data_IF_552301342010
#
_entry.id   IF_552301342010
#
_cell.length_a   1.000
_cell.length_b   1.000
_cell.length_c   1.000
_cell.angle_alpha   90.00
_cell.angle_beta   90.00
_cell.angle_gamma   90.00
#
_symmetry.space_group_name_H-M   'P 1'
#
loop_
_entity.id
_entity.type
_entity.pdbx_description
1 polymer ?
#
# COMPACT_ATOMS: atom_id res chain seq x y z
N UNK A 1 -7.09 -17.53 -9.39
CA UNK A 1 -7.70 -16.37 -8.19
C UNK A 1 -9.42 -16.53 -8.66
N UNK A 2 -10.14 -16.22 -7.36
CA UNK A 2 -11.51 -15.88 -7.62
C UNK A 2 -12.01 -14.41 -7.31
N UNK A 3 -12.60 -14.36 -8.13
CA UNK A 3 -13.24 -12.74 -7.48
C UNK A 3 -13.00 -11.93 -6.06
N UNK A 4 -13.93 -12.99 -5.57
CA UNK A 4 -13.77 -12.71 -3.86
C UNK A 4 -12.57 -12.26 -3.12
N UNK A 5 -11.16 -12.87 -3.93
CA UNK A 5 -10.45 -12.47 -3.42
C UNK A 5 -9.67 -11.33 -3.98
N UNK A 6 -10.11 -10.80 -5.10
CA UNK A 6 -9.81 -9.14 -5.05
C UNK A 6 -10.58 -8.72 -4.70
N UNK A 7 -11.85 -8.83 -4.47
CA UNK A 7 -12.61 -7.14 -3.83
C UNK A 7 -11.68 -7.29 -2.77
N UNK A 8 -11.72 -8.63 -1.38
CA UNK A 8 -10.89 -8.68 -0.52
C UNK A 8 -9.81 -7.77 -0.40
N UNK A 9 -8.87 -7.97 -1.37
CA UNK A 9 -7.42 -7.30 -1.38
C UNK A 9 -7.90 -5.73 -1.66
N UNK A 10 -9.13 -5.32 -2.42
CA UNK A 10 -9.56 -4.36 -2.61
C UNK A 10 -9.99 -3.21 -1.28
N UNK A 11 -10.20 -4.38 -0.70
CA UNK A 11 -10.95 -3.67 0.87
C UNK A 11 -9.76 -3.16 1.57
N UNK A 12 -9.06 -4.35 2.06
CA UNK A 12 -7.97 -4.20 2.49
C UNK A 12 -6.90 -2.70 2.23
N UNK A 13 -6.73 -2.73 1.25
CA UNK A 13 -5.90 -1.76 0.66
C UNK A 13 -6.68 0.14 0.70
N UNK A 14 -7.99 0.07 0.54
CA UNK A 14 -8.93 1.08 0.88
C UNK A 14 -8.59 1.28 2.40
N UNK A 15 -8.75 0.42 2.90
CA UNK A 15 -8.14 0.35 4.82
C UNK A 15 -6.82 0.77 4.72
N UNK A 16 -5.85 0.60 4.58
CA UNK A 16 -5.07 0.72 4.46
C UNK A 16 -4.61 1.99 3.92
N UNK A 17 -4.68 2.66 3.01
CA UNK A 17 -4.85 3.76 2.18
C UNK A 17 -5.59 5.19 3.60
N UNK A 18 -6.61 4.58 4.11
CA UNK A 18 -7.40 5.36 5.17
C UNK A 18 -6.03 5.80 5.86
N UNK A 19 -6.09 4.62 6.64
CA UNK A 19 -4.54 4.72 7.75
C UNK A 19 -3.66 5.64 7.31
N UNK A 20 -2.77 5.58 6.26
CA UNK A 20 -1.64 6.35 5.77
C UNK A 20 -2.24 7.52 5.67
N UNK A 21 -3.50 8.33 5.24
CA UNK A 21 -3.69 9.19 4.74
C UNK A 21 -3.17 10.49 5.15
N UNK A 22 -2.94 10.41 6.82
CA UNK A 22 -2.08 11.35 7.76
C UNK A 22 -0.55 12.03 6.84
N UNK A 23 -0.08 10.52 6.47
CA UNK A 23 1.39 10.47 5.98
C UNK A 23 1.27 10.83 4.22
N UNK A 24 0.36 10.78 3.32
CA UNK A 24 0.33 10.38 1.70
C UNK A 24 -0.25 12.14 1.37
N UNK A 25 0.65 12.53 0.35
CA UNK A 25 -0.30 14.13 -0.07
C UNK A 25 -1.72 13.98 -0.72
N UNK A 26 -2.55 14.13 -0.75
CA UNK A 26 -3.75 14.53 -0.88
C UNK A 26 -4.04 14.15 -2.47
N UNK A 27 -3.28 14.15 -3.46
CA UNK A 27 -3.45 14.12 -4.91
C UNK A 27 -2.71 12.26 -4.75
N UNK A 28 -1.53 11.98 -3.80
CA UNK A 28 -1.30 10.67 -4.22
C UNK A 28 -2.25 9.68 -3.52
N UNK A 29 -3.14 10.37 -2.62
CA UNK A 29 -4.74 9.23 -2.32
C UNK A 29 -5.51 8.92 -2.86
N UNK A 30 -5.46 10.62 -3.99
CA UNK A 30 -6.43 10.41 -5.02
C UNK A 30 -6.01 9.29 -5.95
N UNK A 31 -5.05 9.16 -6.34
CA UNK A 31 -4.01 8.31 -7.76
C UNK A 31 -4.14 6.68 -7.06
N UNK A 32 -3.63 6.38 -6.25
CA UNK A 32 -3.59 5.55 -5.06
C UNK A 32 -5.20 4.84 -5.37
N UNK A 33 -6.25 5.66 -4.79
CA UNK A 33 -7.62 5.36 -4.97
C UNK A 33 -8.02 4.42 -6.46
N UNK A 34 -8.04 5.54 -7.32
CA UNK A 34 -8.37 5.65 -8.59
C UNK A 34 -7.66 3.90 -9.08
N UNK A 35 -6.27 3.57 -8.48
CA UNK A 35 -5.66 2.21 -8.78
C UNK A 35 -6.06 0.93 -8.43
N UNK A 36 -6.96 1.37 -6.94
CA UNK A 36 -7.80 0.18 -6.60
C UNK A 36 -9.34 0.20 -7.26
N UNK A 37 -9.40 1.34 -7.67
CA UNK A 37 -10.80 1.40 -8.61
C UNK A 37 -10.77 0.78 -9.71
N UNK A 38 -9.63 0.60 -10.31
CA UNK A 38 -9.39 0.26 -11.60
C UNK A 38 -8.60 -1.57 -11.35
N UNK A 39 -8.97 -2.25 -10.35
CA UNK A 39 -8.24 -3.10 -9.91
C UNK A 39 -6.81 -3.56 -10.36
N UNK A 40 -6.17 -2.57 -10.46
CA UNK A 40 -4.44 -2.49 -10.41
C UNK A 40 -4.10 -2.60 -8.85
N UNK A 41 -4.22 -3.49 -8.31
CA UNK A 41 -4.29 -3.25 -7.18
C UNK A 41 -2.58 -3.58 -6.44
N UNK A 42 -1.96 -4.01 -7.00
CA UNK A 42 -0.08 -4.20 -7.14
C UNK A 42 -0.17 -3.03 -7.29
N UNK A 43 -0.07 -2.29 -8.60
CA UNK A 43 0.43 -0.39 -8.59
C UNK A 43 0.26 0.07 -7.58
N UNK A 44 -1.53 0.16 -7.03
CA UNK A 44 -1.95 0.90 -5.59
C UNK A 44 -0.78 1.10 -4.86
N UNK A 45 -0.51 -1.05 -4.08
CA UNK A 45 0.69 -0.79 -2.91
C UNK A 45 2.04 -0.43 -3.55
N UNK A 46 2.04 -0.39 -4.59
CA UNK A 46 3.46 0.05 -5.01
C UNK A 46 3.73 1.27 -5.16
N UNK A 47 2.64 2.08 -5.21
CA UNK A 47 2.65 3.72 -5.57
C UNK A 47 2.43 3.93 -3.91
N UNK A 48 1.50 3.19 -2.78
CA UNK A 48 1.73 3.78 -1.31
C UNK A 48 3.45 3.83 -0.55
N UNK A 49 3.79 2.76 -1.26
CA UNK A 49 5.19 2.27 -0.61
C UNK A 49 5.91 3.90 -1.40
N UNK A 50 5.99 3.87 -2.72
CA UNK A 50 7.10 4.69 -2.99
C UNK A 50 6.38 6.05 -2.47
N UNK A 51 5.62 6.86 -2.41
CA UNK A 51 4.83 7.60 -1.94
C UNK A 51 5.83 7.95 -0.77
N UNK A 52 5.49 6.55 0.68
CA UNK A 52 5.87 6.86 2.03
C UNK A 52 7.51 6.80 1.90
N UNK A 53 8.22 6.24 1.06
CA UNK A 53 9.58 6.08 1.36
C UNK A 53 10.76 7.25 0.53
N UNK A 54 9.40 8.20 -0.17
CA UNK A 54 10.22 9.20 -0.85
C UNK A 54 10.28 10.53 0.11
N UNK A 55 9.34 10.52 1.21
CA UNK A 55 9.41 11.48 2.53
C UNK A 55 10.02 10.59 3.74
N UNK A 56 10.85 9.49 3.49
CA UNK A 56 10.82 8.60 4.90
C UNK A 56 10.24 8.83 5.76
N UNK A 57 8.62 8.47 5.62
CA UNK A 57 7.28 8.29 6.74
C UNK A 57 7.75 7.26 7.16
N UNK A 58 7.63 7.48 8.67
CA UNK A 58 7.23 6.80 9.84
C UNK A 58 6.14 5.55 10.10
N UNK A 59 6.45 4.18 10.00
CA UNK A 59 5.61 3.23 9.72
C UNK A 59 5.45 2.34 11.06
N UNK A 60 4.32 2.36 11.40
CA UNK A 60 3.89 1.72 13.10
C UNK A 60 4.49 0.27 12.17
N UNK A 61 4.40 -0.91 13.29
CA UNK A 61 5.05 -1.89 12.95
C UNK A 61 3.66 -3.03 12.30
N UNK A 62 2.91 -2.99 12.36
CA UNK A 62 1.22 -3.12 12.50
C UNK A 62 1.20 -2.77 10.86
N UNK A 63 0.96 -1.10 10.22
CA UNK A 63 1.19 -1.14 8.84
C UNK A 63 2.12 -1.50 8.11
N UNK A 64 3.42 -1.67 8.52
CA UNK A 64 4.43 -2.63 7.89
C UNK A 64 3.59 -4.01 7.30
N UNK A 65 3.68 -4.61 8.47
CA UNK A 65 3.45 -5.94 8.35
C UNK A 65 1.60 -6.52 7.50
N UNK A 66 1.51 -5.13 7.41
CA UNK A 66 0.19 -5.47 6.39
C UNK A 66 0.60 -4.79 5.05
N UNK A 67 1.31 -4.32 5.16
CA UNK A 67 1.79 -3.70 3.39
C UNK A 67 2.28 -4.83 2.60
N UNK A 68 3.91 -5.91 3.99
CA UNK A 68 4.12 -6.91 3.59
C UNK A 68 3.08 -8.90 3.47
N UNK A 69 2.32 -9.02 3.82
CA UNK A 69 0.84 -9.19 3.93
C UNK A 69 0.42 -9.46 2.68
N UNK A 70 -0.03 -8.05 1.86
CA UNK A 70 -0.42 -8.07 0.45
C UNK A 70 0.63 -8.52 -0.63
N UNK A 71 1.59 -8.36 -0.07
CA UNK A 71 2.61 -8.66 -1.23
C UNK A 71 3.03 -9.94 -1.37
N UNK A 72 2.63 -10.76 -0.47
CA UNK A 72 2.61 -12.19 -0.10
C UNK A 72 1.64 -12.78 -1.15
N UNK A 73 0.49 -12.16 -0.75
CA UNK A 73 -0.61 -12.56 -0.95
C UNK A 73 -1.05 -12.13 -2.43
N UNK A 74 -0.30 -11.28 -2.71
CA UNK A 74 -0.71 -10.88 -4.21
C UNK A 74 0.61 -11.52 -5.20
N UNK A 75 1.31 -11.85 -4.58
CA UNK A 75 2.96 -13.11 -5.10
C UNK A 75 3.54 -11.10 -5.66
N UNK A 76 3.72 -10.70 -5.48
CA UNK A 76 4.59 -9.58 -6.01
C UNK A 76 5.73 -9.06 -5.44
N UNK A 77 6.58 -8.80 -6.15
CA UNK A 77 8.02 -8.88 -5.86
C UNK A 77 8.68 -7.66 -5.13
N UNK A 78 9.81 -7.58 -5.02
CA UNK A 78 10.63 -7.22 -3.75
C UNK A 78 10.50 -5.66 -4.02
N UNK A 79 9.68 -4.97 -4.19
CA UNK A 79 9.74 -3.48 -4.42
C UNK A 79 9.10 -2.52 -3.31
N UNK A 80 8.01 -3.02 -2.81
CA UNK A 80 7.28 -2.67 -1.64
C UNK A 80 8.00 -2.92 -0.83
N UNK A 81 8.55 -3.82 -0.54
CA UNK A 81 10.03 -4.25 0.29
C UNK A 81 11.17 -4.05 0.55
N UNK A 82 11.20 -3.03 -0.45
CA UNK A 82 12.37 -1.89 -0.70
C UNK A 82 12.31 -0.95 -0.18
N UNK A 83 11.19 0.00 -0.82
CA UNK A 83 10.84 0.93 -0.88
C UNK A 83 10.67 1.23 1.35
N UNK A 84 10.26 0.46 1.84
CA UNK A 84 9.52 -0.15 3.20
C UNK A 84 10.63 0.27 3.82
N UNK A 85 12.13 0.09 3.51
CA UNK A 85 13.09 0.12 4.17
C UNK A 85 13.26 1.22 4.68
N UNK A 86 13.25 2.12 3.46
CA UNK A 86 13.17 3.73 3.60
C UNK A 86 12.39 4.84 4.96
N UNK A 87 11.43 3.78 4.85
CA UNK A 87 10.28 4.49 6.36
C UNK A 87 11.31 3.97 7.54
N UNK A 88 11.19 5.05 8.09
CA UNK A 88 11.28 4.57 10.14
C UNK A 88 10.45 4.02 10.32
N UNK A 89 10.46 3.29 11.81
CA UNK A 89 9.69 3.30 12.81
C UNK A 89 8.90 3.91 13.65
N UNK A 90 7.72 3.99 13.57
CA UNK A 90 6.73 5.10 14.64
C UNK A 90 6.96 5.06 15.94
#
# INVERSE_FOLDING_TARGET
MDLTSYEEIAGQLHGLLIRLDDRLPGKDITLIAEFIDANELGLALEQMADVLSEDEQPLAPDERADMLALVERMQMGNRVAGALRYCPPK
#
